data_IF_658461642194
#
_entry.id   IF_658461642194
#
_cell.length_a   1.000
_cell.length_b   1.000
_cell.length_c   1.000
_cell.angle_alpha   90.00
_cell.angle_beta   90.00
_cell.angle_gamma   90.00
#
_symmetry.space_group_name_H-M   'P 1'
#
loop_
_entity.id
_entity.type
_entity.pdbx_description
1 polymer ?
#
# COMPACT_ATOMS: atom_id res chain seq x y z
N UNK A 1 -19.88 -8.16 -7.41
CA UNK A 1 -21.46 -7.86 -8.54
C UNK A 1 -21.02 -8.67 -9.81
N UNK A 2 -20.04 -9.03 -10.49
CA UNK A 2 -19.76 -9.88 -11.66
C UNK A 2 -20.36 -11.51 -11.62
N UNK A 3 -20.33 -11.67 -9.79
CA UNK A 3 -21.56 -13.15 -9.33
C UNK A 3 -22.97 -13.08 -9.65
N UNK A 4 -23.71 -11.30 -9.19
CA UNK A 4 -24.64 -11.79 -9.59
C UNK A 4 -25.35 -11.36 -11.01
N UNK A 5 -24.35 -10.59 -11.60
CA UNK A 5 -24.30 -10.32 -13.56
C UNK A 5 -24.67 -11.76 -13.94
N UNK A 6 -23.03 -12.56 -13.54
CA UNK A 6 -23.20 -13.76 -14.63
C UNK A 6 -24.60 -14.64 -14.02
N UNK A 7 -25.30 -14.65 -12.66
CA UNK A 7 -26.25 -15.46 -12.18
C UNK A 7 -27.49 -15.02 -13.13
N UNK A 8 -27.56 -13.70 -13.63
CA UNK A 8 -28.37 -13.35 -14.11
C UNK A 8 -28.24 -13.58 -15.58
N UNK A 9 -27.30 -13.89 -16.12
CA UNK A 9 -26.92 -14.07 -17.34
C UNK A 9 -27.47 -15.74 -17.54
N UNK A 10 -27.59 -16.49 -17.04
CA UNK A 10 -27.68 -18.20 -16.50
C UNK A 10 -28.77 -17.91 -16.55
N UNK A 11 -30.21 -16.75 -16.14
CA UNK A 11 -31.68 -17.20 -16.05
C UNK A 11 -31.52 -17.26 -14.39
N UNK A 12 -30.95 -16.89 -13.92
CA UNK A 12 -31.81 -16.31 -12.00
C UNK A 12 -32.50 -15.73 -11.95
N UNK A 13 -34.08 -16.28 -11.48
CA UNK A 13 -34.56 -15.06 -11.35
C UNK A 13 -34.77 -13.92 -9.95
N UNK A 14 -35.26 -12.79 -10.03
CA UNK A 14 -34.97 -11.89 -8.67
C UNK A 14 -34.60 -12.48 -7.60
N UNK A 15 -35.94 -13.56 -7.40
CA UNK A 15 -35.89 -14.18 -5.97
C UNK A 15 -34.45 -14.92 -5.66
N UNK A 16 -34.03 -15.55 -6.78
CA UNK A 16 -32.61 -16.27 -6.48
C UNK A 16 -31.30 -15.68 -6.67
N UNK A 17 -31.65 -14.74 -7.23
CA UNK A 17 -30.27 -13.35 -7.43
C UNK A 17 -30.28 -12.56 -5.93
N UNK A 18 -31.76 -12.44 -4.95
CA UNK A 18 -31.56 -12.11 -3.92
C UNK A 18 -31.22 -12.75 -3.15
N UNK A 19 -31.69 -14.03 -3.06
CA UNK A 19 -30.65 -14.97 -2.26
C UNK A 19 -29.10 -15.17 -2.52
N UNK A 20 -29.11 -15.12 -3.19
CA UNK A 20 -27.35 -14.90 -4.16
C UNK A 20 -26.59 -14.23 -2.99
N UNK A 21 -27.11 -12.91 -3.46
CA UNK A 21 -26.67 -11.23 -3.07
C UNK A 21 -26.71 -11.82 -1.39
N UNK A 22 -27.23 -12.47 -0.49
CA UNK A 22 -27.99 -12.14 0.67
C UNK A 22 -26.78 -13.55 1.29
N UNK A 23 -26.43 -14.25 -0.12
CA UNK A 23 -25.57 -15.41 0.50
C UNK A 23 -23.79 -14.74 0.88
N UNK A 24 -23.48 -14.05 -0.24
CA UNK A 24 -22.30 -13.31 -0.30
C UNK A 24 -22.21 -12.55 0.70
N UNK A 25 -23.23 -11.41 1.10
CA UNK A 25 -23.09 -10.23 2.30
C UNK A 25 -22.88 -11.02 3.32
N UNK A 26 -23.74 -12.34 3.86
CA UNK A 26 -23.53 -12.71 5.59
C UNK A 26 -22.71 -13.98 5.85
N UNK A 27 -22.07 -14.33 4.29
CA UNK A 27 -21.21 -15.61 4.65
C UNK A 27 -19.63 -15.17 5.22
N UNK A 28 -19.34 -16.12 5.47
CA UNK A 28 -17.64 -15.57 5.79
C UNK A 28 -17.01 -16.10 5.24
N UNK A 29 -15.67 -15.22 4.86
CA UNK A 29 -14.86 -14.99 3.15
C UNK A 29 -14.67 -16.54 2.66
N UNK A 30 -14.23 -17.53 3.40
CA UNK A 30 -13.77 -18.39 2.96
C UNK A 30 -14.97 -19.43 3.02
N UNK A 31 -16.64 -19.78 3.04
CA UNK A 31 -17.34 -20.05 2.60
C UNK A 31 -17.79 -19.25 1.26
N UNK A 32 -17.99 -17.69 1.16
CA UNK A 32 -18.25 -17.36 -0.57
C UNK A 32 -17.46 -18.04 -1.34
N UNK A 33 -16.17 -18.05 -0.76
CA UNK A 33 -15.46 -18.58 -2.15
C UNK A 33 -16.10 -19.78 -3.05
N UNK A 34 -17.02 -21.06 -2.20
CA UNK A 34 -16.95 -22.14 -2.03
C UNK A 34 -18.15 -22.16 -2.38
N UNK A 35 -19.23 -21.54 -2.17
CA UNK A 35 -20.60 -21.57 -1.94
C UNK A 35 -21.22 -20.97 -2.76
N UNK A 36 -21.14 -19.68 -3.17
CA UNK A 36 -21.61 -18.19 -3.61
C UNK A 36 -20.50 -17.77 -4.85
N UNK A 37 -19.49 -18.36 -4.87
CA UNK A 37 -18.89 -17.80 -6.22
C UNK A 37 -18.78 -18.59 -7.38
N UNK A 38 -18.94 -18.40 -9.06
CA UNK A 38 -19.50 -18.59 -9.86
C UNK A 38 -17.76 -18.83 -10.84
N UNK A 39 -16.66 -19.65 -11.01
CA UNK A 39 -15.04 -19.27 -11.61
C UNK A 39 -15.70 -18.59 -12.63
N UNK A 40 -16.43 -19.40 -13.48
CA UNK A 40 -16.63 -18.91 -14.76
C UNK A 40 -17.42 -16.86 -15.05
N UNK A 41 -17.65 -16.84 -13.62
CA UNK A 41 -18.03 -14.85 -13.41
C UNK A 41 -17.25 -14.20 -13.62
N UNK A 42 -15.78 -14.89 -13.65
CA UNK A 42 -14.28 -13.88 -13.20
C UNK A 42 -13.84 -13.67 -15.22
N UNK A 43 -14.61 -14.34 -16.04
CA UNK A 43 -14.44 -14.15 -17.28
C UNK A 43 -15.34 -12.59 -17.49
N UNK A 44 -16.42 -12.41 -16.86
CA UNK A 44 -16.92 -11.31 -16.86
C UNK A 44 -15.95 -10.43 -17.15
N UNK A 45 -15.75 -9.29 -18.50
CA UNK A 45 -14.87 -7.87 -18.68
C UNK A 45 -15.29 -7.08 -17.57
N UNK A 46 -14.51 -6.77 -16.37
CA UNK A 46 -15.22 -5.64 -15.82
C UNK A 46 -13.64 -5.25 -14.44
N UNK A 47 -13.74 -3.92 -14.25
CA UNK A 47 -13.01 -3.32 -13.74
C UNK A 47 -13.23 -2.48 -12.74
N UNK A 48 -13.05 -2.61 -11.10
CA UNK A 48 -13.51 -1.56 -10.28
C UNK A 48 -12.89 -0.43 -10.40
N UNK A 49 -13.73 0.58 -10.53
CA UNK A 49 -13.10 1.99 -10.11
C UNK A 49 -12.31 2.25 -8.71
N UNK A 50 -12.83 1.62 -7.84
CA UNK A 50 -12.05 1.57 -6.33
C UNK A 50 -11.19 1.25 -6.60
N UNK A 51 -11.08 -0.15 -7.27
CA UNK A 51 -9.49 -0.80 -6.98
C UNK A 51 -8.57 -0.11 -7.77
N UNK A 52 -8.66 1.09 -8.92
CA UNK A 52 -7.84 1.09 -9.58
C UNK A 52 -7.36 2.95 -9.34
N UNK A 53 -8.37 3.70 -8.82
CA UNK A 53 -8.61 4.51 -8.21
C UNK A 53 -7.38 5.04 -7.29
N UNK A 54 -6.30 6.12 -7.57
CA UNK A 54 -5.61 6.12 -6.40
C UNK A 54 -5.97 6.90 -5.39
N UNK A 55 -7.29 7.69 -5.06
CA UNK A 55 -8.00 7.93 -4.17
C UNK A 55 -8.90 7.08 -3.21
N UNK A 56 -8.80 6.72 -2.62
CA UNK A 56 -10.39 5.24 -2.29
C UNK A 56 -10.71 6.48 -1.35
N UNK A 57 -12.31 6.81 -1.46
CA UNK A 57 -13.74 6.78 -1.56
C UNK A 57 -14.56 6.32 -1.95
N UNK A 58 -16.22 6.82 -0.96
CA UNK A 58 -16.97 5.75 -1.35
C UNK A 58 -17.52 6.72 -2.96
N UNK A 59 -18.49 6.19 -3.27
CA UNK A 59 -19.37 7.05 -4.36
C UNK A 59 -19.77 8.20 -3.81
N UNK A 60 -20.73 7.97 -2.94
CA UNK A 60 -21.33 9.34 -2.61
C UNK A 60 -20.33 10.27 -1.96
N UNK A 61 -19.28 10.09 -1.92
CA UNK A 61 -18.61 11.18 -1.45
C UNK A 61 -17.91 11.87 -2.77
N UNK A 62 -17.79 10.83 -3.43
CA UNK A 62 -17.34 11.36 -4.67
C UNK A 62 -18.17 12.30 -5.63
N UNK A 63 -20.08 12.09 -5.31
CA UNK A 63 -20.73 12.85 -5.82
C UNK A 63 -20.73 14.29 -5.40
N UNK A 64 -20.56 14.35 -4.11
CA UNK A 64 -20.51 15.84 -3.16
C UNK A 64 -19.09 16.39 -4.05
N UNK A 65 -17.90 15.50 -3.98
CA UNK A 65 -16.83 16.24 -4.52
C UNK A 65 -16.59 16.97 -6.01
N UNK A 66 -17.69 15.76 -6.63
CA UNK A 66 -18.16 16.47 -8.31
C UNK A 66 -19.06 17.19 -8.61
N UNK A 67 -19.51 17.88 -7.92
CA UNK A 67 -20.86 18.80 -7.60
C UNK A 67 -22.01 17.96 -8.37
N UNK A 68 -21.98 16.53 -7.96
CA UNK A 68 -23.09 15.88 -9.00
C UNK A 68 -24.26 15.74 -7.80
N UNK A 69 -25.82 15.39 -8.66
CA UNK A 69 -26.45 15.16 -7.54
C UNK A 69 -26.23 13.71 -6.57
N UNK A 70 -26.37 13.99 -5.50
CA UNK A 70 -26.42 13.24 -4.57
C UNK A 70 -27.96 12.75 -4.16
N UNK A 71 -27.99 11.85 -3.35
CA UNK A 71 -29.11 11.12 -3.33
C UNK A 71 -28.91 9.69 -2.23
N UNK A 72 -29.91 9.73 -0.85
CA UNK A 72 -30.23 8.76 -0.15
C UNK A 72 -31.23 8.05 -0.33
N UNK A 73 -31.34 6.67 -0.51
CA UNK A 73 -32.77 6.15 -0.10
C UNK A 73 -33.22 6.33 1.17
N UNK A 74 -32.46 6.16 2.04
CA UNK A 74 -33.10 5.65 3.66
C UNK A 74 -33.78 4.38 3.95
N UNK A 75 -33.93 3.41 3.05
CA UNK A 75 -34.10 2.09 2.94
C UNK A 75 -33.16 1.29 3.58
N UNK A 76 -34.03 0.09 4.79
CA UNK A 76 -33.00 -0.66 5.11
C UNK A 76 -32.16 -1.97 4.31
N UNK A 77 -31.01 -2.18 4.02
CA UNK A 77 -30.27 -3.07 3.21
C UNK A 77 -30.93 -4.37 3.34
N UNK A 78 -31.22 -4.93 4.55
CA UNK A 78 -31.34 -6.55 4.85
C UNK A 78 -33.65 -6.33 4.78
N UNK A 79 -34.00 -5.67 3.96
CA UNK A 79 -35.76 -5.58 4.11
C UNK A 79 -35.75 -5.78 2.33
N UNK A 80 -36.99 -6.39 2.18
CA UNK A 80 -37.52 -6.11 0.86
C UNK A 80 -37.97 -4.92 0.80
N UNK A 81 -37.33 -4.03 -0.84
CA UNK A 81 -38.12 -3.24 -0.97
C UNK A 81 -39.88 -3.16 -1.14
N UNK A 82 -40.38 -2.09 -0.66
CA UNK A 82 -41.83 -2.07 -1.06
C UNK A 82 -42.17 -1.82 -2.58
N UNK A 83 -43.29 -2.00 -3.11
CA UNK A 83 -43.63 -2.19 -4.83
C UNK A 83 -43.62 -0.73 -4.81
N UNK A 84 -44.36 0.25 -3.93
CA UNK A 84 -44.20 1.95 -3.91
C UNK A 84 -42.90 2.36 -4.39
N UNK A 85 -41.90 1.79 -4.17
CA UNK A 85 -40.43 2.48 -3.92
C UNK A 85 -39.89 1.95 -5.23
N UNK A 86 -39.89 0.78 -6.01
CA UNK A 86 -39.47 0.57 -6.64
C UNK A 86 -38.62 1.53 -8.02
N UNK A 87 -39.78 2.34 -8.18
CA UNK A 87 -39.61 3.95 -9.40
C UNK A 87 -38.45 4.33 -8.78
N UNK A 88 -38.24 5.16 -7.29
CA UNK A 88 -37.34 5.57 -6.64
C UNK A 88 -36.10 4.85 -6.53
N UNK A 89 -35.84 3.19 -6.62
CA UNK A 89 -34.51 2.55 -6.07
C UNK A 89 -34.12 2.58 -7.55
N UNK A 90 -35.10 2.34 -9.09
CA UNK A 90 -34.47 2.61 -10.31
C UNK A 90 -33.70 3.48 -10.64
N UNK A 91 -34.46 5.32 -9.97
CA UNK A 91 -33.65 6.14 -10.39
C UNK A 91 -32.43 6.34 -9.78
N UNK A 92 -32.41 6.31 -8.84
CA UNK A 92 -31.15 5.69 -7.69
C UNK A 92 -30.25 5.12 -8.27
N UNK A 93 -30.42 3.53 -9.08
CA UNK A 93 -29.47 3.10 -9.61
C UNK A 93 -28.87 4.02 -10.82
N UNK A 94 -30.12 4.64 -11.25
CA UNK A 94 -29.20 5.20 -12.70
C UNK A 94 -28.67 6.24 -12.25
N UNK A 95 -28.95 7.26 -10.54
CA UNK A 95 -27.89 8.37 -10.72
C UNK A 95 -26.54 7.54 -9.91
N UNK A 96 -26.59 6.15 -9.61
CA UNK A 96 -25.10 5.42 -8.96
C UNK A 96 -24.20 5.21 -10.62
N UNK A 97 -24.67 5.04 -11.86
CA UNK A 97 -24.51 4.47 -12.98
C UNK A 97 -23.70 5.72 -13.03
N UNK A 98 -24.74 7.19 -13.33
CA UNK A 98 -24.14 8.04 -13.85
C UNK A 98 -22.87 8.93 -13.14
N UNK A 99 -23.16 8.33 -11.62
CA UNK A 99 -21.68 9.06 -10.70
C UNK A 99 -20.54 8.40 -10.85
N UNK A 100 -20.83 7.02 -11.23
CA UNK A 100 -20.12 6.07 -11.47
C UNK A 100 -19.19 6.47 -13.08
N UNK A 101 -19.35 6.67 -13.82
CA UNK A 101 -19.36 7.31 -15.05
C UNK A 101 -18.58 8.62 -15.04
N UNK A 102 -18.97 9.45 -13.91
CA UNK A 102 -18.36 10.76 -14.06
C UNK A 102 -17.24 10.25 -13.38
N UNK A 103 -16.95 9.73 -11.90
CA UNK A 103 -15.84 9.33 -11.02
C UNK A 103 -14.38 8.63 -12.54
N UNK A 104 -15.34 7.65 -13.56
CA UNK A 104 -14.33 7.46 -13.99
C UNK A 104 -13.78 8.33 -15.06
N UNK A 105 -13.93 9.44 -15.27
CA UNK A 105 -13.97 10.13 -16.40
C UNK A 105 -12.54 11.14 -15.75
N UNK A 106 -13.58 11.80 -14.43
CA UNK A 106 -12.53 12.22 -13.41
C UNK A 106 -11.20 11.93 -13.45
N UNK A 107 -11.16 10.07 -13.09
CA UNK A 107 -10.02 9.47 -12.65
C UNK A 107 -9.28 8.79 -13.69
N UNK A 108 -9.53 8.70 -15.11
CA UNK A 108 -8.94 8.48 -16.06
C UNK A 108 -7.51 7.85 -16.22
N UNK A 109 -6.50 9.51 -15.95
CA UNK A 109 -5.40 9.50 -15.35
C UNK A 109 -4.74 8.00 -14.94
N UNK A 110 -5.52 7.70 -13.59
CA UNK A 110 -5.83 6.86 -13.16
C UNK A 110 -5.91 5.32 -13.46
N UNK A 111 -6.86 5.10 -14.52
CA UNK A 111 -7.34 3.79 -15.10
C UNK A 111 -6.19 3.83 -16.17
N UNK A 112 -5.76 4.96 -17.26
CA UNK A 112 -4.05 4.51 -18.09
C UNK A 112 -3.08 4.03 -17.08
N UNK A 113 -2.90 4.47 -15.84
CA UNK A 113 -1.38 3.86 -14.94
C UNK A 113 -2.25 2.28 -14.96
N UNK A 114 -3.27 2.38 -14.70
CA UNK A 114 -3.66 0.81 -14.90
C UNK A 114 -3.35 -0.13 -16.35
N UNK A 115 -3.83 0.42 -17.63
CA UNK A 115 -3.10 -0.14 -18.57
C UNK A 115 -2.07 -0.09 -18.64
N UNK A 116 -0.95 0.54 -18.27
CA UNK A 116 0.36 0.25 -18.42
C UNK A 116 0.64 -0.71 -17.05
N UNK A 117 0.17 -0.95 -15.90
CA UNK A 117 0.92 -2.09 -15.17
C UNK A 117 0.14 -3.17 -15.63
N UNK A 118 -1.15 -3.28 -15.95
CA UNK A 118 -1.17 -4.88 -16.70
C UNK A 118 -0.75 -5.12 -18.06
N UNK A 119 0.16 -3.69 -18.86
CA UNK A 119 0.64 -4.02 -19.88
C UNK A 119 2.36 -4.75 -19.06
N UNK A 120 2.72 -4.11 -18.42
CA UNK A 120 4.02 -4.12 -18.01
C UNK A 120 3.90 -5.56 -17.14
N UNK A 121 2.85 -6.01 -16.66
CA UNK A 121 2.76 -7.65 -15.64
C UNK A 121 2.39 -8.24 -16.64
N UNK A 122 2.13 -8.46 -18.29
CA UNK A 122 1.54 -9.44 -19.26
C UNK A 122 0.12 -9.79 -18.48
N UNK A 123 -0.77 -9.03 -18.01
CA UNK A 123 -1.68 -9.33 -17.91
C UNK A 123 -3.08 -8.42 -18.01
N UNK A 124 -4.13 -7.94 -17.54
CA UNK A 124 -5.23 -7.77 -18.36
C UNK A 124 -5.58 -6.43 -17.26
N UNK A 125 -6.20 -5.52 -17.49
CA UNK A 125 -7.16 -4.43 -16.67
C UNK A 125 -7.95 -4.62 -15.82
N UNK A 126 -8.52 -6.09 -15.73
CA UNK A 126 -9.27 -6.61 -14.93
C UNK A 126 -9.02 -7.38 -13.83
N UNK A 127 -7.44 -7.75 -13.79
CA UNK A 127 -6.96 -7.83 -12.80
C UNK A 127 -6.90 -6.63 -11.64
N UNK A 128 -6.70 -7.13 -10.31
CA UNK A 128 -6.39 -6.18 -9.07
C UNK A 128 -5.19 -5.36 -9.38
N UNK A 129 -4.98 -4.61 -9.02
CA UNK A 129 -3.73 -3.58 -8.23
C UNK A 129 -2.62 -4.26 -7.67
N UNK A 130 -3.15 -5.14 -6.59
CA UNK A 130 -2.18 -6.48 -6.26
C UNK A 130 -2.07 -7.57 -6.67
N UNK A 131 -2.70 -7.73 -8.01
CA UNK A 131 -2.49 -9.19 -8.76
C UNK A 131 -1.06 -8.26 -9.33
N UNK A 132 -1.29 -7.68 -10.39
CA UNK A 132 -0.61 -6.54 -10.96
C UNK A 132 0.68 -6.43 -10.65
N UNK A 133 0.99 -6.03 -9.12
CA UNK A 133 1.93 -5.80 -8.50
C UNK A 133 2.98 -6.95 -8.05
N UNK A 134 2.00 -8.17 -7.89
CA UNK A 134 2.46 -9.44 -7.38
C UNK A 134 3.44 -10.28 -8.64
N UNK A 135 2.74 -9.83 -9.94
CA UNK A 135 3.04 -10.48 -11.39
C UNK A 135 4.52 -9.72 -11.58
N UNK A 136 4.33 -8.36 -11.44
CA UNK A 136 5.69 -7.38 -11.37
C UNK A 136 7.08 -8.55 -11.06
N UNK A 137 6.75 -8.16 -9.60
CA UNK A 137 7.73 -8.33 -8.36
C UNK A 137 7.85 -9.83 -8.78
N UNK A 138 7.48 -10.68 -8.25
CA UNK A 138 7.46 -12.15 -8.34
C UNK A 138 7.64 -13.16 -9.56
N UNK A 139 7.18 -12.90 -10.92
CA UNK A 139 6.82 -13.15 -11.80
C UNK A 139 5.80 -14.48 -11.92
N UNK A 140 6.18 -15.75 -12.14
CA UNK A 140 5.30 -16.45 -11.58
C UNK A 140 5.21 -17.70 -10.91
N UNK A 141 6.10 -17.24 -9.70
CA UNK A 141 6.76 -17.95 -8.07
C UNK A 141 5.89 -17.69 -7.52
N UNK A 142 4.92 -18.91 -7.33
CA UNK A 142 3.70 -18.94 -6.29
C UNK A 142 4.18 -18.90 -4.29
N UNK A 143 5.31 -19.12 -4.32
CA UNK A 143 5.71 -19.06 -3.34
C UNK A 143 7.21 -18.48 -2.96
N UNK A 144 7.11 -16.83 -3.42
CA UNK A 144 8.16 -15.96 -3.02
C UNK A 144 8.55 -16.10 -1.22
N UNK A 145 7.70 -16.32 -0.32
CA UNK A 145 8.28 -16.31 0.84
C UNK A 145 9.30 -16.91 1.17
N UNK A 146 9.53 -18.51 0.55
CA UNK A 146 10.73 -18.79 0.53
C UNK A 146 11.59 -18.43 0.64
N UNK A 147 11.63 -17.17 -0.49
CA UNK A 147 13.35 -16.54 -0.27
C UNK A 147 13.29 -14.93 1.01
N UNK A 148 12.47 -15.10 1.72
CA UNK A 148 12.19 -13.46 2.41
C UNK A 148 13.19 -13.77 3.72
N UNK A 149 13.49 -12.72 3.41
CA UNK A 149 15.16 -12.46 4.92
C UNK A 149 14.36 -11.60 6.15
N UNK A 150 12.94 -12.45 6.35
CA UNK A 150 11.86 -11.69 7.52
C UNK A 150 12.77 -11.48 9.17
N UNK A 151 12.37 -10.30 9.38
CA UNK A 151 13.00 -10.38 11.20
C UNK A 151 12.22 -10.21 11.77
N UNK A 152 11.57 -10.38 12.81
CA UNK A 152 10.70 -9.99 13.49
C UNK A 152 11.37 -9.23 14.74
N UNK A 153 11.14 -7.67 15.03
CA UNK A 153 11.95 -6.99 16.00
C UNK A 153 11.62 -7.73 17.42
N UNK A 154 10.28 -7.91 17.35
CA UNK A 154 10.06 -8.63 18.73
C UNK A 154 10.14 -9.79 19.42
N UNK A 155 10.76 -10.30 18.05
CA UNK A 155 11.46 -11.94 18.74
C UNK A 155 12.96 -12.03 19.14
N UNK A 156 12.74 -12.23 20.39
CA UNK A 156 14.13 -12.86 20.72
C UNK A 156 15.01 -13.86 20.44
N UNK A 157 13.98 -14.65 19.65
CA UNK A 157 14.98 -15.91 18.91
C UNK A 157 15.63 -15.54 17.83
N UNK A 158 15.42 -14.78 17.26
CA UNK A 158 16.19 -14.10 15.42
C UNK A 158 17.47 -14.03 16.30
N UNK A 159 18.46 -14.35 14.90
CA UNK A 159 19.75 -13.69 15.27
C UNK A 159 20.13 -12.74 14.55
N UNK A 160 20.54 -11.93 15.67
CA UNK A 160 21.37 -10.77 15.02
C UNK A 160 22.49 -11.10 14.31
N UNK A 161 22.27 -10.36 12.70
CA UNK A 161 23.64 -10.42 11.98
C UNK A 161 23.86 -8.95 12.05
N UNK A 162 25.35 -9.15 12.74
CA UNK A 162 26.53 -7.87 13.07
C UNK A 162 26.81 -7.18 11.72
N UNK A 163 26.91 -8.12 10.55
CA UNK A 163 27.41 -7.67 9.37
C UNK A 163 26.39 -6.65 8.34
N UNK A 164 25.21 -7.21 9.21
CA UNK A 164 23.75 -6.28 8.57
C UNK A 164 23.43 -4.91 8.95
N UNK A 165 24.64 -4.18 8.53
CA UNK A 165 23.78 -2.45 8.85
C UNK A 165 22.43 -2.38 8.92
N UNK A 166 21.75 -2.07 10.02
CA UNK A 166 21.05 -1.05 10.22
C UNK A 166 21.02 0.18 9.50
N UNK A 167 20.25 0.17 8.25
CA UNK A 167 20.41 0.50 7.18
C UNK A 167 20.37 2.28 7.19
N UNK A 168 19.89 2.97 8.37
CA UNK A 168 19.77 4.01 9.10
C UNK A 168 21.05 3.98 10.54
N UNK A 169 21.17 3.44 10.85
CA UNK A 169 22.68 3.93 11.92
C UNK A 169 23.43 5.01 11.06
N UNK A 170 23.91 5.92 11.50
CA UNK A 170 24.94 6.79 11.05
C UNK A 170 26.24 6.16 12.22
N UNK A 171 26.48 4.78 11.41
CA UNK A 171 28.23 4.40 12.65
C UNK A 171 28.19 3.40 13.64
N UNK A 172 28.77 2.96 14.14
CA UNK A 172 28.54 1.59 14.72
C UNK A 172 27.25 1.13 15.76
N UNK A 173 26.70 0.60 16.16
CA UNK A 173 25.26 0.34 16.88
C UNK A 173 26.07 0.35 18.38
N UNK A 174 26.14 1.71 18.69
CA UNK A 174 26.03 1.55 20.24
C UNK A 174 24.87 0.97 20.53
N UNK A 175 25.56 0.21 21.80
CA UNK A 175 24.27 -0.72 22.51
C UNK A 175 24.04 0.35 24.11
N UNK A 176 22.91 0.51 24.53
CA UNK A 176 22.83 1.20 25.37
C UNK A 176 21.63 0.46 26.47
N UNK A 177 21.21 0.96 27.26
CA UNK A 177 20.56 0.16 28.22
C UNK A 177 19.09 0.33 27.72
N UNK A 178 18.63 0.47 26.10
CA UNK A 178 17.45 0.09 25.58
C UNK A 178 17.32 -1.54 24.69
N UNK A 179 18.93 -1.84 24.23
CA UNK A 179 19.19 -2.58 23.47
C UNK A 179 18.78 -4.17 24.07
N UNK A 180 17.85 -4.91 23.46
CA UNK A 180 17.41 -5.87 23.43
C UNK A 180 18.17 -6.91 23.96
N UNK A 181 18.58 -8.00 23.98
CA UNK A 181 19.52 -9.19 23.66
C UNK A 181 18.31 -10.63 23.21
N UNK A 182 19.11 -11.26 22.51
CA UNK A 182 18.48 -12.75 22.35
C UNK A 182 19.01 -13.82 24.02
N UNK A 183 18.68 -14.86 23.98
CA UNK A 183 19.03 -15.96 24.77
C UNK A 183 20.77 -16.25 24.69
N UNK A 184 21.43 -15.89 24.08
CA UNK A 184 22.72 -16.04 23.56
C UNK A 184 23.36 -14.64 23.68
N UNK A 185 22.63 -13.49 24.54
CA UNK A 185 23.55 -12.43 24.80
C UNK A 185 23.76 -11.60 23.32
N UNK A 186 23.24 -12.03 22.35
CA UNK A 186 23.09 -11.19 20.97
C UNK A 186 22.19 -10.16 20.74
N UNK A 187 22.61 -8.96 20.39
CA UNK A 187 21.79 -7.59 20.91
C UNK A 187 20.61 -8.25 19.32
N UNK A 188 19.18 -7.98 19.81
CA UNK A 188 18.56 -7.96 18.26
C UNK A 188 17.93 -6.26 18.62
N UNK A 189 18.39 -5.86 17.08
CA UNK A 189 18.27 -3.86 16.46
C UNK A 189 18.66 -3.30 17.84
N UNK A 190 19.75 -3.21 17.72
CA UNK A 190 20.13 -1.86 19.38
C UNK A 190 19.70 -1.37 19.57
N UNK A 191 19.24 -0.65 20.64
CA UNK A 191 19.14 -0.02 21.32
C UNK A 191 16.47 -0.23 20.83
N UNK A 192 16.78 -1.28 20.89
CA UNK A 192 14.79 -1.96 20.63
C UNK A 192 14.71 -2.51 21.80
N UNK A 193 13.64 -2.31 22.60
CA UNK A 193 12.73 -3.06 22.76
C UNK A 193 11.28 -3.47 23.19
N UNK A 194 10.91 -4.45 23.42
CA UNK A 194 9.51 -4.66 23.64
C UNK A 194 9.03 -4.74 25.16
N UNK A 195 8.48 -3.72 25.95
CA UNK A 195 8.21 -3.54 27.27
C UNK A 195 6.51 -2.75 27.40
N UNK A 196 6.19 -3.35 28.22
CA UNK A 196 4.72 -2.86 28.45
C UNK A 196 4.00 -3.32 27.71
N UNK A 197 4.24 -4.00 26.58
CA UNK A 197 3.04 -3.53 25.59
C UNK A 197 3.54 -2.67 24.35
N UNK A 198 4.60 -2.32 24.56
CA UNK A 198 4.99 -0.83 23.86
C UNK A 198 6.40 -1.24 22.88
N UNK A 199 6.59 -0.76 21.90
CA UNK A 199 8.04 -0.53 21.11
C UNK A 199 8.49 0.29 21.53
N UNK A 200 9.65 0.26 22.01
CA UNK A 200 10.69 1.09 22.82
C UNK A 200 11.72 1.46 21.56
N UNK A 201 12.14 2.37 21.18
CA UNK A 201 13.71 2.54 20.57
C UNK A 201 14.39 3.65 21.13
N UNK A 202 15.34 3.71 21.88
CA UNK A 202 16.17 4.30 22.55
C UNK A 202 15.24 5.75 23.58
N UNK A 203 14.84 4.72 23.83
CA UNK A 203 13.67 5.45 25.04
C UNK A 203 12.29 6.24 24.61
N UNK A 204 12.55 6.57 23.36
CA UNK A 204 11.19 6.66 22.82
C UNK A 204 10.03 5.85 22.57
N UNK A 205 8.95 5.99 22.08
CA UNK A 205 7.69 4.96 21.99
C UNK A 205 7.91 4.89 20.41
N UNK A 206 7.51 4.23 20.00
CA UNK A 206 7.45 3.99 17.89
C UNK A 206 6.05 3.31 17.82
N UNK A 207 5.43 3.89 17.14
CA UNK A 207 4.07 3.28 16.88
C UNK A 207 3.95 2.51 15.58
N UNK A 208 3.16 1.81 15.40
CA UNK A 208 2.92 0.59 14.41
C UNK A 208 2.74 1.29 12.90
N UNK A 209 2.60 2.87 12.89
CA UNK A 209 2.51 3.23 11.72
C UNK A 209 3.90 4.07 11.58
N UNK A 210 4.49 4.29 12.24
CA UNK A 210 5.83 4.93 12.35
C UNK A 210 5.83 5.98 13.45
N UNK A 211 6.62 7.01 13.58
CA UNK A 211 7.52 8.28 14.81
C UNK A 211 6.67 9.30 14.68
N UNK A 212 6.05 9.93 15.61
CA UNK A 212 5.28 11.05 16.22
C UNK A 212 6.18 11.68 17.06
N UNK A 213 6.40 13.11 16.59
CA UNK A 213 6.68 13.77 17.70
C UNK A 213 6.57 15.13 17.85
N UNK A 214 6.33 15.63 18.58
CA UNK A 214 5.93 17.02 18.89
C UNK A 214 6.44 17.37 20.08
N UNK A 215 7.42 18.70 19.69
CA UNK A 215 7.13 20.02 20.57
C UNK A 215 6.20 21.04 20.67
N UNK A 216 5.78 21.30 21.29
CA UNK A 216 4.73 22.39 21.52
C UNK A 216 5.35 24.00 21.55
N UNK A 217 4.94 24.73 20.53
CA UNK A 217 5.60 26.12 20.50
C UNK A 217 5.08 26.90 19.02
N UNK A 218 5.36 28.03 19.45
CA UNK A 218 5.18 28.94 17.48
C UNK A 218 6.81 28.70 17.08
N UNK A 219 6.81 28.35 16.30
CA UNK A 219 7.96 28.75 14.95
C UNK A 219 8.31 29.46 13.79
N UNK A 220 9.32 30.30 13.46
CA UNK A 220 9.79 30.78 12.63
C UNK A 220 10.89 29.90 11.64
N UNK A 221 10.84 30.40 10.25
CA UNK A 221 12.10 29.57 9.72
C UNK A 221 12.23 28.27 9.39
N UNK A 222 11.14 27.52 9.73
CA UNK A 222 10.78 26.24 9.47
C UNK A 222 11.39 25.47 8.12
N UNK A 223 12.80 24.77 8.23
CA UNK A 223 13.39 23.94 7.20
C UNK A 223 12.27 22.34 7.55
N UNK A 224 11.54 22.22 6.25
CA UNK A 224 10.75 20.64 6.50
C UNK A 224 11.61 19.55 5.12
N UNK A 225 12.41 18.31 5.78
CA UNK A 225 12.60 17.54 5.64
C UNK A 225 11.81 16.58 5.32
N UNK A 226 11.78 15.85 4.20
CA UNK A 226 10.99 14.32 4.15
C UNK A 226 11.83 13.45 3.03
N UNK A 227 11.07 12.46 3.82
CA UNK A 227 12.23 11.30 3.27
C UNK A 227 11.88 10.67 1.85
N UNK A 228 12.07 10.69 1.16
CA UNK A 228 11.59 9.89 -0.69
C UNK A 228 11.64 8.69 -0.17
N UNK A 229 10.53 8.30 -0.25
CA UNK A 229 9.71 6.98 -0.19
C UNK A 229 10.24 6.10 1.10
N UNK A 230 10.02 6.63 2.06
CA UNK A 230 10.60 5.63 3.35
C UNK A 230 10.34 4.04 3.46
N UNK A 231 8.99 4.09 3.01
CA UNK A 231 8.47 2.60 3.26
C UNK A 231 9.13 2.08 2.56
N UNK A 232 9.20 1.87 0.89
CA UNK A 232 10.02 1.21 -0.27
C UNK A 232 11.95 1.44 0.51
N UNK A 233 12.00 2.55 0.82
CA UNK A 233 13.66 2.27 1.75
C UNK A 233 13.89 1.84 2.18
N UNK A 234 13.13 1.55 3.24
CA UNK A 234 12.58 0.04 4.44
C UNK A 234 12.96 -1.36 3.39
N UNK A 235 12.21 -1.58 2.77
CA UNK A 235 12.44 -2.80 1.95
C UNK A 235 12.94 -2.96 1.48
N UNK A 236 14.02 -2.11 0.78
CA UNK A 236 14.72 -2.47 -0.11
C UNK A 236 16.05 -2.19 0.99
N UNK A 237 16.64 -1.73 2.22
CA UNK A 237 17.30 -2.00 2.86
C UNK A 237 17.62 -2.91 3.84
N UNK A 238 16.08 -3.45 4.26
CA UNK A 238 15.99 -5.28 4.90
C UNK A 238 16.54 -6.28 3.85
N UNK A 239 15.82 -5.85 2.63
CA UNK A 239 16.76 -7.04 1.46
C UNK A 239 15.22 -8.14 2.07
N UNK A 240 13.92 -7.50 2.28
CA UNK A 240 12.65 -8.01 2.17
C UNK A 240 12.58 -9.12 1.99
N UNK A 241 12.12 -8.95 0.47
CA UNK A 241 12.05 -10.24 -0.60
C UNK A 241 13.30 -10.87 -0.91
N UNK A 242 14.37 -11.14 0.16
CA UNK A 242 15.39 -11.88 -0.77
C UNK A 242 16.00 -11.44 -1.69
N UNK A 243 17.44 -10.95 -2.18
CA UNK A 243 18.32 -10.67 -2.57
C UNK A 243 17.98 -10.52 -4.26
N UNK A 244 17.18 -11.33 -4.83
CA UNK A 244 16.52 -11.03 -6.23
C UNK A 244 15.39 -10.35 -6.33
N UNK A 245 14.50 -10.57 -5.89
CA UNK A 245 12.92 -9.90 -5.99
C UNK A 245 12.81 -8.67 -5.14
N UNK A 246 13.62 -8.13 -3.51
CA UNK A 246 13.93 -6.97 -3.53
C UNK A 246 15.13 -5.86 -4.41
N UNK A 247 15.94 -6.52 -5.34
CA UNK A 247 16.65 -6.04 -6.41
C UNK A 247 15.46 -5.25 -7.83
N UNK A 248 14.38 -6.03 -8.06
CA UNK A 248 13.46 -6.12 -9.17
C UNK A 248 12.66 -4.61 -8.36
N UNK A 249 12.26 -4.98 -7.58
CA UNK A 249 11.42 -3.79 -6.64
C UNK A 249 11.83 -2.62 -6.61
N UNK A 250 13.34 -2.40 -6.37
CA UNK A 250 14.52 -1.16 -6.13
C UNK A 250 14.78 -0.68 -7.53
N UNK A 251 14.64 -1.66 -8.31
CA UNK A 251 14.70 -1.36 -9.87
C UNK A 251 13.31 -0.57 -10.23
N UNK A 252 12.05 -0.86 -9.77
CA UNK A 252 10.87 -0.19 -10.54
C UNK A 252 11.17 1.25 -9.72
N UNK A 253 11.35 1.07 -8.22
CA UNK A 253 11.43 2.58 -7.74
C UNK A 253 12.48 3.30 -8.15
N UNK A 254 13.57 2.94 -8.59
CA UNK A 254 14.42 3.63 -9.39
C UNK A 254 14.35 4.07 -10.90
N UNK A 255 13.31 3.48 -11.53
CA UNK A 255 12.90 3.76 -12.41
C UNK A 255 11.84 5.21 -12.15
N UNK A 256 10.90 5.04 -11.41
CA UNK A 256 10.33 6.05 -11.27
C UNK A 256 11.10 7.05 -10.99
N UNK A 257 12.24 7.47 -10.26
CA UNK A 257 12.97 8.33 -9.45
C UNK A 257 13.42 9.01 -11.49
N UNK A 258 14.15 8.11 -12.14
CA UNK A 258 14.75 8.67 -12.90
C UNK A 258 13.90 8.95 -14.21
N UNK A 259 12.38 8.92 -13.78
CA UNK A 259 11.33 9.53 -14.62
C UNK A 259 11.08 10.89 -14.22
N UNK A 260 11.02 10.92 -13.74
CA UNK A 260 10.45 12.12 -12.46
C UNK A 260 11.41 13.63 -12.36
N UNK A 261 13.10 12.86 -12.92
CA UNK A 261 14.26 13.71 -13.00
C UNK A 261 14.61 14.32 -14.54
N UNK A 262 13.62 13.15 -15.40
CA UNK A 262 13.16 13.86 -16.67
C UNK A 262 14.49 12.78 -17.23
N UNK A 263 15.15 11.83 -16.79
CA UNK A 263 16.60 11.02 -17.27
C UNK A 263 15.61 9.82 -17.66
N UNK A 264 15.45 10.59 -19.32
CA UNK A 264 14.35 9.10 -19.86
C UNK A 264 15.58 8.31 -20.31
N UNK A 265 16.52 8.49 -21.05
CA UNK A 265 17.55 7.48 -21.79
C UNK A 265 17.57 6.31 -20.39
N UNK A 266 18.01 6.81 -19.44
CA UNK A 266 18.68 5.69 -18.49
C UNK A 266 17.06 4.80 -17.91
N UNK A 267 16.36 5.68 -17.82
CA UNK A 267 14.58 4.86 -17.49
C UNK A 267 14.15 3.90 -18.86
N UNK A 268 14.66 4.47 -20.04
CA UNK A 268 14.41 3.18 -21.13
C UNK A 268 14.89 1.85 -21.45
N UNK A 269 16.16 1.89 -20.59
CA UNK A 269 17.15 0.76 -20.17
C UNK A 269 16.33 -0.46 -19.04
N UNK A 270 15.93 0.32 -18.30
CA UNK A 270 15.36 -0.22 -16.79
C UNK A 270 14.41 -1.53 -17.52
N UNK A 271 14.21 -2.20 -16.14
CA UNK A 271 13.13 -3.38 -16.45
C UNK A 271 13.03 -4.24 -17.47
N UNK A 272 14.68 -4.52 -18.41
CA UNK A 272 15.10 -4.59 -19.43
C UNK A 272 14.52 -4.02 -20.69
N UNK A 273 13.93 -3.12 -20.71
CA UNK A 273 13.26 -2.25 -21.71
C UNK A 273 12.13 -2.02 -21.63
N UNK A 274 11.66 -2.76 -20.73
CA UNK A 274 10.03 -2.86 -20.76
C UNK A 274 9.22 -1.39 -20.80
N UNK A 275 10.04 -0.38 -20.25
CA UNK A 275 9.44 1.21 -19.81
C UNK A 275 9.86 1.71 -21.06
N UNK A 276 10.16 1.30 -22.52
CA UNK A 276 10.93 2.21 -23.19
C UNK A 276 9.64 2.91 -24.50
N UNK A 277 8.57 1.81 -24.73
CA UNK A 277 7.39 2.03 -25.36
C UNK A 277 6.68 3.30 -24.53
N UNK A 278 6.63 3.78 -22.94
CA UNK A 278 5.77 4.50 -22.76
C UNK A 278 6.49 6.14 -22.36
N UNK A 279 7.96 5.84 -23.07
CA UNK A 279 9.19 6.91 -23.01
C UNK A 279 8.97 7.63 -23.79
N UNK A 280 7.82 8.20 -24.79
CA UNK A 280 7.51 8.97 -26.22
C UNK A 280 7.59 10.35 -26.21
N UNK A 281 6.46 10.67 -25.02
CA UNK A 281 6.25 12.19 -24.57
C UNK A 281 6.36 11.89 -23.14
N UNK A 282 6.33 13.51 -22.48
CA UNK A 282 6.13 14.15 -20.92
C UNK A 282 4.89 13.26 -20.49
N UNK A 283 3.65 13.40 -21.45
CA UNK A 283 2.58 12.98 -20.88
C UNK A 283 2.28 10.97 -20.69
N UNK A 284 2.89 10.68 -21.47
CA UNK A 284 2.84 9.03 -21.42
C UNK A 284 4.17 8.75 -20.32
N UNK A 285 4.96 9.51 -20.22
CA UNK A 285 5.73 8.86 -19.27
C UNK A 285 5.43 9.82 -17.89
N UNK A 286 4.78 10.67 -17.54
CA UNK A 286 3.82 11.22 -16.05
C UNK A 286 3.21 9.79 -15.87
N UNK A 287 2.39 9.38 -17.13
CA UNK A 287 1.46 8.53 -16.82
C UNK A 287 2.14 7.27 -16.45
N UNK A 288 3.27 6.35 -16.50
CA UNK A 288 3.98 5.69 -16.09
C UNK A 288 4.46 5.99 -14.84
N UNK A 289 5.29 6.96 -14.95
CA UNK A 289 5.57 7.34 -13.29
C UNK A 289 4.47 6.98 -12.31
N UNK A 290 3.13 7.22 -12.45
CA UNK A 290 2.10 6.71 -11.51
C UNK A 290 1.52 5.92 -11.91
N UNK A 291 1.74 4.70 -12.48
CA UNK A 291 1.75 3.83 -12.39
C UNK A 291 2.57 2.90 -11.69
N UNK A 292 4.05 3.43 -12.15
CA UNK A 292 5.04 3.01 -11.25
C UNK A 292 4.60 3.23 -9.37
N UNK A 293 4.44 4.43 -9.13
CA UNK A 293 3.98 4.76 -7.84
C UNK A 293 2.78 4.11 -7.01
N UNK A 294 1.83 3.44 -7.98
CA UNK A 294 0.95 2.90 -7.50
C UNK A 294 1.01 0.93 -7.28
N UNK A 295 1.97 0.97 -8.13
CA UNK A 295 2.54 -0.10 -7.72
C UNK A 295 3.42 -0.81 -6.38
N UNK A 296 4.64 0.60 -6.25
CA UNK A 296 5.52 0.64 -5.01
C UNK A 296 4.60 0.68 -3.85
N UNK A 297 3.82 1.76 -3.55
CA UNK A 297 3.14 1.85 -2.53
C UNK A 297 1.92 0.84 -1.75
N UNK A 298 1.51 0.00 -3.08
CA UNK A 298 0.48 -1.07 -2.92
C UNK A 298 1.51 -2.39 -2.10
N UNK A 299 2.38 -1.93 -2.67
CA UNK A 299 3.45 -3.41 -1.87
C UNK A 299 3.70 -3.09 -0.25
N UNK A 300 4.03 -1.54 0.72
CA UNK A 300 3.80 -1.44 1.29
C UNK A 300 2.41 -1.97 2.01
N UNK A 301 1.36 -1.34 1.55
CA UNK A 301 0.15 -2.09 1.93
C UNK A 301 0.19 -3.57 2.41
N UNK A 302 0.87 -4.08 1.28
CA UNK A 302 0.42 -5.93 1.47
C UNK A 302 1.32 -6.44 1.99
N UNK A 303 2.44 -5.59 3.02
CA UNK A 303 3.14 -6.47 3.63
C UNK A 303 2.88 -6.44 5.11
N UNK A 304 1.71 -5.41 5.62
CA UNK A 304 0.96 -5.04 6.46
C UNK A 304 -0.10 -5.40 6.78
N UNK A 305 -0.64 -6.11 5.44
CA UNK A 305 -1.98 -6.29 5.40
C UNK A 305 -2.55 -7.53 6.09
N UNK A 306 -3.36 -7.86 6.84
CA UNK A 306 -3.89 -8.92 7.78
C UNK A 306 -4.49 -10.33 7.12
N UNK A 307 -4.27 -10.32 5.68
CA UNK A 307 -4.52 -11.32 4.97
C UNK A 307 -3.57 -12.11 4.25
N UNK A 308 -3.43 -13.46 3.99
CA UNK A 308 -2.52 -13.92 3.08
C UNK A 308 -2.06 -13.85 1.54
N UNK A 309 -0.88 -12.72 1.42
CA UNK A 309 -0.88 -12.62 0.42
C UNK A 309 0.64 -12.73 0.13
N UNK A 310 1.63 -12.91 -1.38
CA UNK A 310 2.81 -13.14 -1.33
C UNK A 310 3.73 -12.22 -0.94
N UNK A 311 3.63 -11.22 -0.69
CA UNK A 311 4.37 -10.21 0.05
C UNK A 311 4.65 -10.29 1.66
N UNK A 312 3.44 -10.59 1.86
CA UNK A 312 3.61 -10.91 3.45
C UNK A 312 4.14 -12.66 4.62
N UNK A 313 5.18 -12.25 5.01
CA UNK A 313 5.67 -13.46 5.64
C UNK A 313 5.13 -14.09 6.80
N UNK A 314 4.12 -15.00 6.91
CA UNK A 314 3.44 -15.52 8.12
C UNK A 314 3.90 -15.60 9.62
N UNK A 315 5.49 -15.29 9.46
CA UNK A 315 6.08 -15.80 10.37
C UNK A 315 6.44 -14.67 11.44
N UNK A 316 6.00 -13.50 10.52
CA UNK A 316 5.98 -11.91 10.67
C UNK A 316 4.50 -11.66 11.73
N UNK A 317 4.74 -10.99 12.65
CA UNK A 317 3.36 -10.55 13.51
C UNK A 317 3.37 -9.37 13.57
N UNK A 318 5.08 -8.22 13.38
CA UNK A 318 5.24 -6.93 13.27
C UNK A 318 5.42 -6.35 11.91
N UNK A 319 4.79 -5.22 11.89
CA UNK A 319 4.46 -4.35 10.50
C UNK A 319 6.48 -4.02 10.48
N UNK A 320 7.36 -4.76 10.25
CA UNK A 320 8.56 -4.29 9.90
C UNK A 320 8.45 -3.19 9.72
N UNK A 321 8.28 -2.92 8.32
CA UNK A 321 8.47 -1.56 7.32
C UNK A 321 8.28 -0.33 8.21
N UNK A 322 7.55 -0.85 8.62
CA UNK A 322 7.00 1.15 9.80
C UNK A 322 7.65 1.03 10.39
N UNK A 323 8.34 0.01 11.36
CA UNK A 323 9.07 0.48 12.63
C UNK A 323 10.43 0.35 12.08
N UNK A 324 10.85 0.06 11.09
CA UNK A 324 12.26 0.72 10.58
C UNK A 324 12.44 2.38 10.17
N UNK A 325 11.41 2.37 8.92
CA UNK A 325 11.11 3.91 9.29
C UNK A 325 11.38 4.94 10.46
N UNK A 326 10.28 4.13 11.60
CA UNK A 326 9.93 4.88 12.89
C UNK A 326 11.74 5.13 13.76
N UNK A 327 12.37 3.70 13.39
CA UNK A 327 13.41 3.32 13.92
C UNK A 327 14.67 4.63 13.18
N UNK A 328 14.73 4.82 12.22
CA UNK A 328 15.13 6.43 11.50
C UNK A 328 14.67 7.31 12.45
N UNK A 329 13.87 7.66 12.07
CA UNK A 329 13.02 9.12 12.08
C UNK A 329 13.47 9.27 13.74
N UNK A 330 13.46 8.33 14.63
CA UNK A 330 14.05 8.82 16.00
C UNK A 330 15.35 8.73 15.90
N UNK A 331 16.58 8.50 15.18
CA UNK A 331 18.30 8.05 15.31
C UNK A 331 18.05 10.18 14.67
N UNK A 332 17.25 10.31 13.21
CA UNK A 332 17.69 11.46 12.70
C UNK A 332 16.95 12.32 13.65
N UNK A 333 16.01 12.37 14.56
CA UNK A 333 16.16 13.23 16.09
C UNK A 333 17.13 13.48 16.99
N UNK A 334 17.52 12.25 17.07
CA UNK A 334 18.45 12.74 18.17
C UNK A 334 19.91 13.20 17.38
N UNK A 335 20.30 12.77 15.81
CA UNK A 335 21.34 13.59 15.65
C UNK A 335 21.21 14.93 15.41
N UNK A 336 20.41 15.47 14.63
CA UNK A 336 19.39 16.87 14.77
C UNK A 336 20.22 17.55 16.01
N UNK A 337 19.46 16.94 16.77
CA UNK A 337 19.35 17.29 18.34
C UNK A 337 20.66 17.28 18.95
N UNK A 338 21.85 16.57 18.35
CA UNK A 338 23.35 16.44 18.88
C UNK A 338 23.73 17.51 18.46
N UNK A 339 23.65 18.06 16.85
CA UNK A 339 24.64 18.92 16.04
C UNK A 339 23.75 20.24 16.89
N UNK A 340 22.84 20.80 18.13
CA UNK A 340 22.24 21.51 18.60
C UNK A 340 21.37 22.39 17.99
N UNK A 341 20.47 21.64 17.04
CA UNK A 341 19.14 21.91 16.40
C UNK A 341 17.95 21.30 17.18
N UNK A 342 16.79 22.39 17.12
CA UNK A 342 15.73 22.11 17.39
C UNK A 342 15.11 21.02 16.24
N UNK A 343 14.09 20.03 17.51
CA UNK A 343 13.18 19.27 16.34
C UNK A 343 12.01 20.23 17.00
N UNK A 344 10.93 20.59 15.87
CA UNK A 344 9.51 20.70 15.94
C UNK A 344 8.41 19.89 16.04
N UNK A 345 8.73 19.32 15.14
CA UNK A 345 7.46 18.04 14.82
C UNK A 345 8.56 16.83 13.72
N UNK A 346 8.20 15.70 14.49
CA UNK A 346 7.90 14.77 13.10
C UNK A 346 6.94 13.85 12.96
N UNK A 347 6.32 13.62 11.66
CA UNK A 347 5.16 13.07 11.40
C UNK A 347 5.98 11.83 10.82
N UNK A 348 5.79 10.40 10.84
CA UNK A 348 5.96 9.18 9.70
C UNK A 348 7.43 9.39 9.25
N UNK A 349 7.79 10.38 7.96
CA UNK A 349 8.60 10.24 7.19
C UNK A 349 8.90 11.91 7.19
N UNK A 350 8.38 13.01 7.79
CA UNK A 350 8.93 14.28 7.94
C UNK A 350 9.21 14.74 8.97
N UNK A 351 10.27 15.65 9.03
CA UNK A 351 11.02 16.01 9.66
C UNK A 351 11.11 18.09 9.92
N UNK A 352 10.41 18.47 10.96
CA UNK A 352 10.52 20.05 10.79
C UNK A 352 11.83 20.58 12.13
N UNK A 353 12.80 21.51 11.55
CA UNK A 353 13.39 21.96 12.22
C UNK A 353 13.71 23.48 11.87
N UNK A 354 13.44 24.34 12.89
CA UNK A 354 13.11 25.55 12.92
C UNK A 354 14.95 26.34 13.24
N UNK A 355 15.10 27.38 12.22
CA UNK A 355 16.03 27.88 12.28
C UNK A 355 17.27 27.41 11.94
N UNK A 356 16.98 26.40 10.93
CA UNK A 356 18.35 25.28 10.51
C UNK A 356 18.73 25.98 8.56
N UNK A 357 18.89 27.28 8.65
CA UNK A 357 19.14 27.94 7.43
C UNK A 357 20.83 27.63 7.53
#
# INVERSE_FOLDING_TARGET
DNHILYARLMGYTNEQLYNLSQKIINSEKKARSTNCFFGEAYNVSYTDVYDFCSVKQSLKKWEIELGLHHQELGLPWDQPVPEEMWQKVAEYCDNDVIATEAVFNARKADFVAREILADVAGMTVNDTTNSLTTRIIFGGNKRPQDQFNYRNMGDTTQIYDPNRDLPFTMGEPEFDEFTAFDKKGRPIFPGYKFEGGKSLYRGEEVGEGGYVYAEPGMYGDIALLDIASMHPSSIIAEELFGPEYTKRFQEIKDARVEIKHKNFEKARKMLNGALAKYLTDEGSADALAQALKIAINSVYGLTSANFENPFRDNRNKDNIVAKRGALFMVNLKHEVQKRGFTVAHIKTDSIKIPDAT
#
